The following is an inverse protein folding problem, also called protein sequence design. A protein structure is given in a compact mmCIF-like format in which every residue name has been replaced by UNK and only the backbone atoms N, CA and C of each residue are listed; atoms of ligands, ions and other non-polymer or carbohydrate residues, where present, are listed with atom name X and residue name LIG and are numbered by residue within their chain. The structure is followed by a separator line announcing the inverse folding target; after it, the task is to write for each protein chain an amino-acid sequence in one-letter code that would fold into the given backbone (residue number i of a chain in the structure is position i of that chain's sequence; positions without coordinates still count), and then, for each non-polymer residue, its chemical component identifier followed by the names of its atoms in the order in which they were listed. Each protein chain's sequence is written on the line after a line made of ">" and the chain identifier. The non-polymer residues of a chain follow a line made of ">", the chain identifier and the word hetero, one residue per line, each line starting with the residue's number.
data_IF_871017924936
#
_entry.id   IF_871017924936
#
_cell.length_a   1.000
_cell.length_b   1.000
_cell.length_c   1.000
_cell.angle_alpha   90.00
_cell.angle_beta   90.00
_cell.angle_gamma   90.00
#
_symmetry.space_group_name_H-M   'P 1'
#
loop_
_entity.id
_entity.type
_entity.pdbx_description
1 polymer ?
#
# COMPACT_ATOMS: atom_id res chain seq x y z
N UNK A 1 -3.65 9.96 8.12
CA UNK A 1 -4.10 8.76 7.21
C UNK A 1 -5.85 8.88 7.93
N UNK A 2 -7.08 8.73 7.01
CA UNK A 2 -7.99 8.40 7.45
C UNK A 2 -8.79 8.03 6.75
N UNK A 3 -10.42 7.08 7.13
CA UNK A 3 -11.17 6.69 6.07
C UNK A 3 -12.59 7.18 7.21
N UNK A 4 -13.49 8.02 7.12
CA UNK A 4 -14.62 7.80 7.91
C UNK A 4 -16.09 7.99 7.45
N UNK A 5 -17.05 8.32 7.73
CA UNK A 5 -18.36 8.33 7.38
C UNK A 5 -19.20 9.25 9.01
N UNK A 6 -20.13 10.24 8.30
CA UNK A 6 -20.93 11.19 9.35
C UNK A 6 -22.33 11.12 8.91
N UNK A 7 -23.02 11.04 9.71
CA UNK A 7 -24.73 11.08 9.05
C UNK A 7 -24.87 12.42 10.15
N UNK A 8 -25.24 13.22 9.11
CA UNK A 8 -26.22 14.64 9.59
C UNK A 8 -27.22 14.39 9.36
N UNK A 9 -28.17 14.15 10.58
CA UNK A 9 -29.40 13.66 10.86
C UNK A 9 -30.51 15.03 10.32
N UNK A 10 -29.69 16.17 10.34
CA UNK A 10 -30.68 17.39 9.96
C UNK A 10 -30.91 17.38 8.78
N UNK A 11 -29.87 17.06 8.07
CA UNK A 11 -30.36 17.38 6.79
C UNK A 11 -30.40 16.00 5.78
N UNK A 12 -30.48 15.20 6.90
CA UNK A 12 -31.03 13.58 6.20
C UNK A 12 -29.68 13.25 5.02
N UNK A 13 -28.57 13.26 5.29
CA UNK A 13 -27.26 13.63 4.41
C UNK A 13 -26.06 12.84 5.45
N UNK A 14 -25.33 11.74 4.41
CA UNK A 14 -24.37 11.04 4.80
C UNK A 14 -23.33 11.12 3.96
N UNK A 15 -22.46 11.41 5.06
CA UNK A 15 -20.85 12.07 4.57
C UNK A 15 -19.82 11.05 4.53
N UNK A 16 -19.45 10.70 3.81
CA UNK A 16 -17.84 9.44 3.57
C UNK A 16 -16.94 10.34 3.25
N UNK A 17 -15.55 10.11 3.68
CA UNK A 17 -14.76 10.52 2.69
C UNK A 17 -12.80 9.20 3.43
N UNK A 18 -12.12 9.18 1.61
CA UNK A 18 -11.37 8.51 2.42
C UNK A 18 -9.64 8.99 2.06
N UNK A 19 -9.08 8.88 2.59
CA UNK A 19 -7.35 10.02 2.15
C UNK A 19 -7.12 9.97 1.24
N UNK A 20 -5.65 10.52 0.83
CA UNK A 20 -5.37 11.50 -0.17
C UNK A 20 -4.68 9.98 -0.99
N UNK A 21 -4.19 9.04 -0.20
CA UNK A 21 -3.66 8.24 -0.88
C UNK A 21 -4.16 6.93 -0.38
N UNK A 22 -5.27 6.49 0.25
CA UNK A 22 -6.02 5.36 0.15
C UNK A 22 -5.60 4.49 1.31
N UNK A 23 -4.51 4.55 2.31
CA UNK A 23 -3.96 4.00 3.13
C UNK A 23 -4.92 3.46 3.69
N UNK A 24 -6.01 4.03 4.74
CA UNK A 24 -6.96 3.38 5.25
C UNK A 24 -8.23 2.74 4.17
N UNK A 25 -8.62 1.40 4.13
CA UNK A 25 -9.73 0.97 3.47
C UNK A 25 -11.44 1.39 3.36
N UNK A 26 -11.63 1.74 2.49
CA UNK A 26 -13.82 2.03 2.42
C UNK A 26 -13.92 1.73 1.95
N UNK A 27 -14.76 0.36 1.96
CA UNK A 27 -15.79 -0.23 1.18
C UNK A 27 -17.21 -0.03 1.29
N UNK A 28 -17.90 -0.32 0.55
CA UNK A 28 -19.35 0.03 0.57
C UNK A 28 -20.04 -0.77 -0.78
N UNK A 29 -21.23 -1.11 0.10
CA UNK A 29 -22.16 -1.61 -0.72
C UNK A 29 -23.74 -1.06 -0.85
N UNK A 30 -24.32 -1.35 -1.91
CA UNK A 30 -25.93 -0.83 -2.15
C UNK A 30 -26.99 -2.35 -2.07
N UNK A 31 -27.53 -2.98 -1.21
CA UNK A 31 -28.41 -3.15 -0.92
C UNK A 31 -29.74 -2.98 -0.40
N UNK A 32 -31.02 -3.46 -2.10
CA UNK A 32 -31.77 -2.60 -2.06
C UNK A 32 -31.76 -1.18 -1.68
N UNK A 33 -32.90 -0.76 -0.69
CA UNK A 33 -32.51 0.48 -0.02
C UNK A 33 -31.80 1.00 1.05
N UNK A 34 -31.00 -0.11 1.47
CA UNK A 34 -29.85 0.30 2.28
C UNK A 34 -28.20 0.34 1.82
N UNK A 35 -27.79 1.44 2.16
CA UNK A 35 -26.33 1.77 1.74
C UNK A 35 -25.69 1.29 3.45
N UNK A 36 -24.45 0.51 2.95
CA UNK A 36 -23.44 -0.28 3.62
C UNK A 36 -22.09 0.08 3.55
N UNK A 37 -21.15 0.40 4.20
CA UNK A 37 -19.94 0.77 4.60
C UNK A 37 -18.97 -0.03 5.26
N UNK A 38 -17.91 -0.36 4.92
CA UNK A 38 -17.17 -0.83 6.32
C UNK A 38 -15.51 -0.90 5.60
N UNK A 39 -14.68 -1.09 6.74
CA UNK A 39 -13.03 -1.09 6.31
C UNK A 39 -12.85 -2.29 5.44
N UNK A 40 -13.94 -3.27 6.33
CA UNK A 40 -13.29 -4.84 5.17
C UNK A 40 -14.28 -5.19 4.71
N UNK A 41 -14.36 -6.21 3.44
CA UNK A 41 -14.93 -6.47 2.60
C UNK A 41 -15.99 -7.76 3.18
N UNK A 42 -15.11 -8.37 4.10
CA UNK A 42 -15.75 -9.74 4.70
C UNK A 42 -17.10 -9.42 5.91
N UNK A 43 -17.14 -7.75 6.47
CA UNK A 43 -17.73 -7.14 7.18
C UNK A 43 -19.31 -6.89 6.56
N UNK A 44 -19.04 -6.93 5.29
CA UNK A 44 -20.63 -6.46 4.83
C UNK A 44 -21.25 -8.44 3.72
N UNK A 45 -20.06 -9.20 4.45
CA UNK A 45 -20.81 -10.27 4.21
C UNK A 45 -22.06 -10.49 5.44
N UNK A 46 -21.93 -10.07 6.21
CA UNK A 46 -22.59 -10.53 7.43
C UNK A 46 -24.33 -9.60 7.45
N UNK A 47 -24.38 -8.75 6.42
CA UNK A 47 -25.84 -8.59 6.38
C UNK A 47 -26.28 -9.24 6.00
N UNK A 48 -27.67 -9.59 6.41
CA UNK A 48 -28.67 -10.57 6.14
C UNK A 48 -28.93 -10.80 4.77
N UNK A 49 -29.28 -10.01 4.05
CA UNK A 49 -29.79 -9.81 2.33
C UNK A 49 -28.18 -10.10 1.45
N UNK A 50 -27.13 -9.53 1.83
CA UNK A 50 -25.90 -9.91 1.03
C UNK A 50 -25.73 -11.19 0.68
N UNK A 51 -25.23 -11.32 -0.74
CA UNK A 51 -24.52 -12.51 -1.33
C UNK A 51 -23.75 -12.40 -2.01
N UNK A 52 -22.44 -12.87 -1.38
CA UNK A 52 -20.83 -12.75 -1.84
C UNK A 52 -21.18 -13.72 -3.25
N UNK A 53 -20.85 -12.54 -4.23
CA UNK A 53 -20.67 -13.26 -5.88
C UNK A 53 -19.62 -12.45 -6.47
N UNK A 54 -18.93 -14.00 -7.05
CA UNK A 54 -17.63 -13.36 -8.07
C UNK A 54 -18.02 -12.45 -9.45
N UNK A 55 -17.45 -11.22 -9.01
CA UNK A 55 -17.12 -10.38 -10.05
C UNK A 55 -16.11 -10.53 -11.21
N UNK A 56 -17.22 -11.49 -12.03
CA UNK A 56 -16.41 -12.28 -13.18
C UNK A 56 -15.57 -11.07 -14.73
N UNK A 57 -16.11 -10.19 -14.59
CA UNK A 57 -15.33 -8.74 -15.33
C UNK A 57 -14.09 -8.24 -14.80
N UNK A 58 -14.21 -8.33 -13.54
CA UNK A 58 -12.73 -7.93 -12.89
C UNK A 58 -12.04 -8.93 -13.40
N UNK A 59 -11.92 -10.23 -13.47
CA UNK A 59 -10.71 -11.19 -13.82
C UNK A 59 -10.08 -11.05 -14.70
N UNK A 60 -9.93 -10.19 -15.69
CA UNK A 60 -9.13 -10.39 -16.57
C UNK A 60 -7.91 -9.23 -16.09
N UNK A 61 -9.01 -7.69 -15.40
CA UNK A 61 -7.70 -7.08 -15.01
C UNK A 61 -6.81 -7.49 -13.92
N UNK A 62 -7.31 -8.14 -13.18
CA UNK A 62 -6.59 -8.84 -12.08
C UNK A 62 -5.83 -10.03 -12.50
N UNK A 63 -5.61 -10.76 -12.56
CA UNK A 63 -4.65 -12.26 -13.62
C UNK A 63 -3.84 -10.99 -14.41
N UNK A 64 -4.20 -9.77 -14.91
CA UNK A 64 -3.03 -8.92 -15.56
C UNK A 64 -2.14 -8.26 -14.68
N UNK A 65 -2.94 -7.58 -13.97
CA UNK A 65 -2.08 -6.80 -13.21
C UNK A 65 -2.00 -6.77 -11.66
N UNK A 66 -2.60 -7.98 -10.89
CA UNK A 66 -2.55 -8.25 -9.76
C UNK A 66 -3.17 -7.27 -9.07
N UNK A 67 -3.96 -6.47 -9.74
CA UNK A 67 -5.18 -5.30 -8.41
C UNK A 67 -6.01 -4.87 -9.41
N UNK A 68 -7.02 -4.37 -8.93
CA UNK A 68 -8.18 -3.60 -10.04
C UNK A 68 -7.70 -2.13 -9.58
N UNK A 69 -7.57 -1.35 -11.02
CA UNK A 69 -7.81 0.27 -10.62
C UNK A 69 -8.64 1.07 -10.63
N UNK A 70 -9.86 0.26 -11.09
CA UNK A 70 -11.03 1.18 -11.11
C UNK A 70 -11.91 0.73 -9.94
N UNK A 71 -12.86 1.35 -9.58
CA UNK A 71 -13.90 1.02 -7.83
C UNK A 71 -14.33 -0.03 -7.78
N UNK A 72 -14.24 -0.70 -8.92
CA UNK A 72 -14.93 -2.13 -8.52
C UNK A 72 -14.14 -3.24 -7.69
N UNK A 73 -14.62 -4.43 -6.55
CA UNK A 73 -14.17 -5.59 -6.25
C UNK A 73 -14.35 -6.60 -7.18
N UNK A 74 -13.57 -7.91 -6.90
CA UNK A 74 -13.64 -9.46 -7.23
C UNK A 74 -15.25 -9.61 -6.30
N UNK A 75 -15.72 -8.81 -5.94
CA UNK A 75 -17.18 -8.90 -5.45
C UNK A 75 -18.30 -8.35 -6.25
N UNK A 76 -19.48 -8.69 -6.69
CA UNK A 76 -20.05 -7.81 -7.14
C UNK A 76 -21.11 -6.98 -6.33
N UNK A 77 -21.14 -6.15 -6.45
CA UNK A 77 -22.54 -4.98 -5.99
C UNK A 77 -21.30 -4.14 -4.40
N UNK A 78 -20.38 -4.54 -4.37
CA UNK A 78 -18.54 -3.85 -3.62
C UNK A 78 -18.14 -2.97 -4.48
N UNK A 79 -17.84 -2.03 -3.50
CA UNK A 79 -16.93 -1.19 -4.28
C UNK A 79 -16.31 -0.18 -3.45
N UNK A 80 -15.51 -0.37 -3.25
CA UNK A 80 -14.16 1.15 -2.77
C UNK A 80 -14.43 2.69 -3.35
N UNK A 81 -14.40 3.24 -2.15
CA UNK A 81 -14.49 4.32 -2.34
C UNK A 81 -12.32 4.71 -2.84
N UNK A 82 -12.50 5.77 -4.17
CA UNK A 82 -11.01 5.47 -4.09
C UNK A 82 -10.56 6.27 -3.37
N UNK A 83 -8.91 6.42 -3.56
CA UNK A 83 -8.04 7.72 -2.95
C UNK A 83 -8.31 8.71 -3.03
N UNK A 84 -8.29 9.94 -1.86
CA UNK A 84 -8.68 10.96 -2.48
C UNK A 84 -10.34 11.34 -3.02
N UNK A 85 -11.07 10.56 -2.50
CA UNK A 85 -12.51 10.46 -2.48
C UNK A 85 -13.30 10.79 -1.75
N UNK A 86 -14.50 12.16 -1.85
CA UNK A 86 -15.52 11.46 -1.06
C UNK A 86 -16.88 11.10 -1.51
N UNK A 87 -17.47 10.66 -0.81
CA UNK A 87 -19.21 10.07 -1.08
C UNK A 87 -19.73 10.68 -0.35
N UNK A 88 -21.41 11.02 -1.32
CA UNK A 88 -22.52 11.54 -0.63
C UNK A 88 -23.45 11.02 -1.28
N UNK A 89 -24.31 10.68 -0.04
CA UNK A 89 -25.85 10.27 -0.32
C UNK A 89 -26.93 11.56 0.37
N UNK A 90 -27.68 12.08 -0.42
CA UNK A 90 -29.24 12.52 0.56
C UNK A 90 -30.38 11.96 -0.07
N UNK A 91 -31.07 11.95 1.28
CA UNK A 91 -31.70 10.85 1.59
C UNK A 91 -32.89 12.18 1.28
N UNK A 92 -33.02 13.10 0.94
CA UNK A 92 -34.04 13.91 0.73
C UNK A 92 -34.73 14.37 -1.00
N UNK A 93 -33.40 13.45 -1.38
CA UNK A 93 -33.37 13.45 -3.49
C UNK A 93 -34.65 12.32 -3.64
N UNK A 94 -35.51 12.45 -4.63
CA UNK A 94 -36.49 12.07 -5.57
C UNK A 94 -35.96 10.31 -5.53
N UNK A 95 -34.24 10.48 -6.13
CA UNK A 95 -33.40 8.98 -5.91
C UNK A 95 -32.53 8.89 -5.07
N UNK A 96 -32.15 8.75 -4.05
CA UNK A 96 -31.25 8.67 -3.39
C UNK A 96 -30.06 7.40 -3.71
N UNK A 97 -29.01 8.02 -4.31
CA UNK A 97 -27.73 7.35 -4.93
C UNK A 97 -26.72 8.07 -4.00
N UNK A 98 -25.39 7.18 -3.79
CA UNK A 98 -23.85 7.77 -3.84
C UNK A 98 -23.26 8.27 -4.85
N UNK A 99 -22.73 9.91 -4.49
CA UNK A 99 -22.37 10.56 -5.75
C UNK A 99 -21.11 11.10 -4.81
N UNK A 100 -19.95 10.04 -5.49
CA UNK A 100 -19.06 10.43 -5.19
C UNK A 100 -18.20 11.75 -6.38
N UNK A 101 -17.19 11.89 -5.35
CA UNK A 101 -15.97 13.00 -6.13
C UNK A 101 -14.78 13.17 -6.02
N UNK A 102 -14.15 13.41 -6.33
CA UNK A 102 -12.50 13.28 -6.27
C UNK A 102 -12.14 14.93 -5.79
N UNK A 103 -11.32 15.05 -4.63
CA UNK A 103 -11.38 16.06 -3.78
C UNK A 103 -9.90 16.62 -4.08
N UNK A 104 -9.13 15.46 -4.06
CA UNK A 104 -7.30 15.43 -4.25
C UNK A 104 -7.16 14.53 -5.21
N UNK A 105 -6.18 15.06 -6.11
CA UNK A 105 -4.93 14.19 -7.34
C UNK A 105 -3.48 15.13 -7.03
N UNK A 106 -3.21 13.67 -7.16
CA UNK A 106 -1.51 13.65 -7.15
C UNK A 106 -0.87 14.47 -8.45
N UNK A 107 -1.79 14.46 -9.42
CA UNK A 107 -1.41 15.08 -10.97
C UNK A 107 -1.88 16.45 -10.77
N UNK A 108 -2.48 17.13 -10.06
CA UNK A 108 -2.71 18.85 -9.46
C UNK A 108 -1.66 19.06 -8.73
N UNK A 109 -0.56 18.69 -8.37
CA UNK A 109 0.77 18.96 -7.98
C UNK A 109 1.24 20.43 -8.38
N UNK A 110 1.27 21.83 -8.08
CA UNK A 110 1.57 22.56 -9.21
C UNK A 110 3.12 22.88 -9.34
N UNK A 111 3.62 23.89 -10.03
CA UNK A 111 5.08 23.30 -10.54
C UNK A 111 5.87 24.35 -9.40
N UNK A 112 7.17 23.00 -8.99
CA UNK A 112 7.77 23.11 -7.84
C UNK A 112 9.08 24.39 -8.31
N UNK A 113 9.23 25.15 -7.50
CA UNK A 113 10.41 26.08 -7.87
C UNK A 113 11.91 25.33 -8.05
N UNK A 114 12.42 25.64 -9.20
CA UNK A 114 13.38 24.89 -8.86
C UNK A 114 14.65 25.15 -8.05
N UNK A 115 14.99 24.34 -6.96
CA UNK A 115 15.60 24.31 -5.76
C UNK A 115 17.23 23.62 -6.66
N UNK A 116 18.36 24.03 -5.85
CA UNK A 116 19.39 23.44 -5.70
C UNK A 116 19.65 21.97 -5.15
N UNK A 117 20.58 20.81 -5.37
CA UNK A 117 20.77 19.81 -4.89
C UNK A 117 20.89 20.28 -3.60
N UNK A 118 21.72 20.78 -3.26
CA UNK A 118 21.85 21.17 -1.07
C UNK A 118 20.41 21.49 -1.09
N UNK A 119 19.76 22.74 -1.42
CA UNK A 119 18.14 22.50 -0.55
C UNK A 119 17.31 21.74 -1.24
N UNK A 120 17.66 20.69 -2.00
CA UNK A 120 16.78 19.47 -2.17
C UNK A 120 16.67 18.71 -0.72
N UNK A 121 18.68 18.40 -0.62
CA UNK A 121 18.78 17.35 0.08
C UNK A 121 18.36 18.02 1.56
N UNK A 122 18.85 19.23 2.03
CA UNK A 122 18.48 19.52 3.34
C UNK A 122 16.67 19.29 3.95
N UNK A 123 15.59 19.68 2.62
CA UNK A 123 14.60 20.17 2.53
C UNK A 123 13.74 18.90 2.76
N UNK A 124 14.59 17.87 1.55
CA UNK A 124 13.98 16.38 1.78
C UNK A 124 14.57 15.68 2.93
N UNK A 125 15.87 15.95 4.33
CA UNK A 125 15.93 15.63 5.73
C UNK A 125 14.90 15.86 6.39
N UNK A 126 14.61 17.75 6.33
CA UNK A 126 13.68 18.19 7.03
C UNK A 126 12.22 17.69 7.21
N UNK A 127 11.85 17.45 6.06
CA UNK A 127 10.62 16.73 5.61
C UNK A 127 10.66 15.27 6.15
N UNK A 128 11.52 14.48 6.15
CA UNK A 128 11.81 12.88 6.52
C UNK A 128 11.69 13.29 7.82
N UNK A 129 12.47 13.64 8.51
CA UNK A 129 12.35 13.83 10.17
C UNK A 129 11.46 14.46 10.79
N UNK A 130 10.54 15.44 10.25
CA UNK A 130 9.47 15.81 10.98
C UNK A 130 8.24 14.96 10.62
N UNK A 131 7.87 14.62 9.74
CA UNK A 131 7.30 13.11 9.15
C UNK A 131 7.65 11.95 9.85
N UNK A 132 8.63 11.88 10.33
CA UNK A 132 9.01 10.28 11.21
C UNK A 132 8.66 10.57 12.66
N UNK A 133 8.97 11.88 13.20
CA UNK A 133 8.91 12.79 13.99
C UNK A 133 7.04 12.89 14.60
N UNK A 134 6.30 13.17 13.95
CA UNK A 134 4.44 13.20 14.09
C UNK A 134 4.32 11.87 14.49
N UNK A 135 4.53 10.70 13.66
CA UNK A 135 3.92 9.39 13.88
C UNK A 135 4.96 8.75 14.88
N UNK A 136 6.19 9.30 16.14
CA UNK A 136 6.24 8.72 17.31
C UNK A 136 5.25 9.05 18.14
N UNK A 137 4.52 10.33 17.73
CA UNK A 137 3.39 10.59 18.84
C UNK A 137 2.65 9.90 19.36
N UNK A 138 2.71 9.16 19.96
CA UNK A 138 2.13 7.67 20.61
C UNK A 138 2.13 7.53 22.29
N UNK A 139 0.75 7.35 23.11
CA UNK A 139 0.51 6.68 24.54
C UNK A 139 1.07 5.00 24.50
N UNK A 140 1.37 4.82 23.32
CA UNK A 140 2.04 2.93 23.76
C UNK A 140 3.17 2.57 22.38
N UNK A 141 3.51 1.39 23.20
CA UNK A 141 4.88 1.21 22.67
C UNK A 141 5.05 0.96 21.42
N UNK A 142 5.85 1.87 21.00
CA UNK A 142 6.36 1.84 19.15
C UNK A 142 7.39 1.10 18.94
N UNK A 143 7.57 0.31 17.50
CA UNK A 143 8.65 0.22 16.76
C UNK A 143 8.83 0.44 15.41
N UNK A 144 9.81 -0.13 14.90
CA UNK A 144 10.43 -0.41 12.75
C UNK A 144 10.39 -1.85 12.27
N UNK A 145 9.56 -2.09 11.22
CA UNK A 145 10.17 -3.18 10.64
C UNK A 145 11.49 -2.23 10.10
N UNK A 146 12.26 -3.33 9.80
CA UNK A 146 13.67 -3.02 9.27
C UNK A 146 13.85 -4.05 8.11
N UNK A 147 14.57 -3.74 7.31
CA UNK A 147 14.92 -4.57 6.60
C UNK A 147 16.30 -4.27 6.16
N UNK A 148 16.69 -4.90 4.81
CA UNK A 148 18.69 -4.59 4.59
C UNK A 148 18.35 -3.29 3.93
N UNK A 149 17.29 -2.63 3.40
CA UNK A 149 16.92 -1.69 2.40
C UNK A 149 17.11 -0.34 3.11
N UNK A 150 17.36 0.54 2.18
CA UNK A 150 17.77 2.37 2.91
C UNK A 150 16.72 2.97 3.53
N UNK A 151 15.52 2.45 3.12
CA UNK A 151 13.88 3.11 3.43
C UNK A 151 14.28 2.70 4.97
N UNK A 152 13.65 1.66 4.91
CA UNK A 152 13.87 1.22 6.76
C UNK A 152 14.97 1.86 7.45
N UNK A 153 15.81 1.44 6.80
CA UNK A 153 17.14 2.23 7.89
C UNK A 153 16.96 3.48 8.47
N UNK A 154 17.05 3.90 7.09
CA UNK A 154 16.34 5.73 7.60
C UNK A 154 15.20 6.11 8.07
N UNK A 155 14.38 5.58 8.48
CA UNK A 155 13.19 5.58 8.93
C UNK A 155 13.83 5.27 10.89
N UNK A 156 14.43 3.95 10.75
CA UNK A 156 15.05 3.41 12.13
C UNK A 156 15.78 4.19 12.83
N UNK A 157 16.86 5.01 12.08
CA UNK A 157 18.02 5.96 12.39
C UNK A 157 17.78 7.07 12.74
N UNK A 158 16.66 7.69 12.30
CA UNK A 158 15.98 9.02 12.48
C UNK A 158 14.85 8.64 13.75
N UNK A 159 14.30 7.42 13.73
CA UNK A 159 13.74 7.37 14.95
C UNK A 159 14.94 6.96 16.09
N UNK A 160 15.93 6.53 15.58
CA UNK A 160 16.72 6.04 17.18
C UNK A 160 17.90 7.74 17.40
N UNK A 161 17.55 9.05 16.88
CA UNK A 161 18.26 9.85 16.77
C UNK A 161 17.49 11.15 17.47
N UNK A 162 15.73 10.60 17.48
CA UNK A 162 14.47 11.14 17.97
C UNK A 162 14.19 11.15 19.47
N UNK A 163 14.22 9.11 19.74
CA UNK A 163 14.02 8.78 21.36
C UNK A 163 15.24 8.55 21.87
N UNK A 164 14.84 8.61 23.61
CA UNK A 164 16.40 8.34 24.32
C UNK A 164 16.03 6.82 24.49
N UNK A 165 14.77 6.59 24.31
CA UNK A 165 15.28 4.89 24.78
C UNK A 165 15.76 3.82 23.51
N UNK A 166 15.94 2.55 23.62
CA UNK A 166 16.10 1.99 22.39
C UNK A 166 14.84 1.41 21.68
N UNK A 167 15.35 2.00 20.13
CA UNK A 167 13.96 1.55 19.23
C UNK A 167 14.08 -0.23 19.31
N UNK A 168 12.71 -0.60 19.24
CA UNK A 168 12.02 -1.86 18.83
C UNK A 168 12.70 -2.60 17.51
N UNK A 169 13.13 -3.00 17.07
CA UNK A 169 13.26 -3.35 15.48
C UNK A 169 12.62 -4.56 15.34
N UNK A 170 12.27 -4.96 14.07
CA UNK A 170 11.38 -6.28 13.82
C UNK A 170 11.70 -6.59 12.41
N UNK A 171 12.26 -7.75 12.20
CA UNK A 171 13.04 -8.44 10.85
C UNK A 171 12.05 -9.50 10.69
N UNK A 172 12.30 -9.56 9.44
CA UNK A 172 11.72 -11.49 8.71
C UNK A 172 13.17 -11.85 7.56
N UNK A 173 13.30 -13.14 8.06
CA UNK A 173 13.98 -14.30 7.35
C UNK A 173 13.58 -15.29 6.87
N UNK A 174 14.25 -15.59 5.93
CA UNK A 174 13.77 -16.68 4.96
C UNK A 174 14.95 -18.47 5.61
N UNK A 175 14.59 -19.62 5.98
CA UNK A 175 15.21 -20.51 6.48
C UNK A 175 16.05 -20.34 5.78
N UNK A 176 15.97 -20.45 3.92
CA UNK A 176 16.81 -20.63 2.94
C UNK A 176 17.82 -19.06 3.00
N UNK A 177 19.07 -19.37 3.41
CA UNK A 177 19.69 -18.20 4.18
C UNK A 177 20.66 -17.53 2.19
N UNK A 178 20.23 -17.69 1.48
CA UNK A 178 21.05 -17.08 0.28
C UNK A 178 19.94 -15.92 -0.12
N UNK A 179 18.93 -16.04 0.16
CA UNK A 179 18.48 -14.35 -0.04
C UNK A 179 18.23 -13.58 1.17
N UNK A 180 18.84 -13.72 2.70
CA UNK A 180 18.51 -13.69 3.72
C UNK A 180 19.20 -11.97 4.00
N UNK A 181 18.13 -11.09 4.32
CA UNK A 181 18.10 -9.68 4.59
C UNK A 181 18.83 -9.25 5.77
N UNK A 182 19.04 -10.14 6.82
CA UNK A 182 19.18 -10.13 8.00
C UNK A 182 20.07 -9.74 8.76
N UNK A 183 21.25 -10.17 7.71
CA UNK A 183 22.34 -9.63 8.44
C UNK A 183 22.97 -8.39 7.99
N UNK A 184 22.11 -7.62 6.80
CA UNK A 184 21.90 -5.97 7.02
C UNK A 184 21.41 -5.46 7.93
N UNK A 185 20.11 -5.81 8.13
CA UNK A 185 18.98 -5.31 9.30
C UNK A 185 19.81 -5.25 10.72
N UNK A 186 20.51 -6.64 10.84
CA UNK A 186 21.35 -5.92 12.00
C UNK A 186 22.41 -5.51 12.28
N UNK A 187 23.10 -5.22 10.95
CA UNK A 187 23.85 -4.39 11.06
C UNK A 187 23.59 -2.80 11.38
N UNK A 188 22.71 -2.58 10.40
CA UNK A 188 22.02 -0.88 10.99
C UNK A 188 21.13 -1.17 12.75
N UNK A 189 20.78 -2.38 12.52
CA UNK A 189 20.18 -2.03 14.25
C UNK A 189 21.20 -2.30 14.90
N UNK A 190 22.50 -2.87 15.07
CA UNK A 190 23.76 -2.91 15.70
C UNK A 190 24.23 -1.21 15.56
N UNK A 191 24.38 -0.34 14.85
CA UNK A 191 24.80 1.00 14.62
C UNK A 191 23.94 1.69 15.45
N UNK A 192 22.94 1.58 15.07
CA UNK A 192 22.10 2.62 15.87
C UNK A 192 21.13 1.88 17.68
N UNK A 193 22.03 0.84 17.94
CA UNK A 193 22.17 0.61 19.26
C UNK A 193 20.08 0.07 19.68
N UNK A 194 19.87 -0.67 18.40
CA UNK A 194 18.09 -0.73 18.53
C UNK A 194 18.16 -2.24 19.56
N UNK A 195 17.35 -2.31 20.27
CA UNK A 195 17.00 -3.87 20.28
C UNK A 195 16.18 -4.50 19.34
N UNK A 196 16.99 -5.27 18.34
CA UNK A 196 16.98 -6.58 17.56
C UNK A 196 15.83 -7.34 17.58
N UNK A 197 15.03 -7.92 16.72
CA UNK A 197 13.99 -8.90 16.99
C UNK A 197 14.22 -9.77 15.79
N UNK A 198 13.95 -10.70 14.93
CA UNK A 198 13.74 -11.24 14.57
C UNK A 198 12.78 -12.56 14.21
N UNK A 199 12.39 -13.21 13.06
CA UNK A 199 11.78 -14.15 13.17
C UNK A 199 12.30 -14.94 11.85
N UNK A 200 12.46 -16.37 11.78
CA UNK A 200 12.44 -17.31 10.18
C UNK A 200 11.40 -17.61 10.41
N UNK A 201 11.24 -17.73 8.93
CA UNK A 201 9.88 -18.25 7.67
C UNK A 201 10.53 -19.78 7.35
N UNK A 202 9.88 -20.67 7.03
CA UNK A 202 10.01 -21.82 6.36
C UNK A 202 8.96 -22.11 5.14
N UNK A 203 9.46 -22.95 4.30
CA UNK A 203 8.28 -22.79 3.29
C UNK A 203 7.03 -23.43 4.18
N UNK A 204 6.51 -24.43 4.78
CA UNK A 204 5.58 -24.71 5.79
C UNK A 204 4.96 -23.83 6.27
N UNK A 205 5.47 -22.50 6.82
CA UNK A 205 4.84 -21.56 7.45
C UNK A 205 4.11 -20.53 6.17
N UNK A 206 4.76 -20.77 5.12
CA UNK A 206 4.27 -20.46 3.74
C UNK A 206 2.79 -20.69 3.59
N UNK A 207 2.71 -21.98 3.28
CA UNK A 207 1.26 -22.67 2.82
C UNK A 207 0.29 -22.85 4.06
N UNK A 208 0.26 -22.87 4.78
CA UNK A 208 -0.11 -22.98 6.53
C UNK A 208 -0.50 -21.59 6.78
N UNK A 209 -0.52 -20.65 6.29
CA UNK A 209 -0.83 -19.24 6.68
C UNK A 209 -1.53 -18.73 5.60
N UNK A 210 -1.40 -18.95 4.13
CA UNK A 210 -2.44 -18.65 2.93
C UNK A 210 -4.13 -18.83 3.66
N UNK A 211 -4.58 -19.52 3.97
CA UNK A 211 -5.78 -19.44 4.45
C UNK A 211 -6.40 -18.03 5.37
N UNK A 212 -5.56 -18.35 6.40
CA UNK A 212 -5.86 -17.10 7.27
C UNK A 212 -5.62 -15.40 6.39
N UNK A 213 -4.48 -15.91 5.56
CA UNK A 213 -3.80 -14.34 5.52
C UNK A 213 -5.33 -13.74 3.85
N UNK A 214 -5.74 -14.85 3.13
CA UNK A 214 -6.34 -14.50 2.18
C UNK A 214 -7.98 -13.95 2.97
N UNK A 215 -8.25 -14.48 4.33
CA UNK A 215 -9.09 -14.25 4.78
C UNK A 215 -8.97 -12.63 5.80
N UNK A 216 -8.12 -12.47 6.06
CA UNK A 216 -7.54 -10.96 6.26
C UNK A 216 -7.12 -9.67 5.12
N UNK A 217 -6.91 -10.02 3.94
CA UNK A 217 -6.92 -9.33 3.13
C UNK A 217 -8.12 -9.53 1.75
N UNK A 218 -9.25 -9.70 2.27
CA UNK A 218 -10.41 -10.19 1.47
C UNK A 218 -10.79 -10.69 0.00
N UNK A 219 -9.18 -10.58 -0.72
CA UNK A 219 -9.24 -10.70 -2.25
C UNK A 219 -8.03 -12.04 -1.98
N UNK A 220 -7.66 -12.77 -3.00
CA UNK A 220 -6.28 -13.68 -3.32
C UNK A 220 -5.51 -12.99 -3.18
N UNK A 221 -4.42 -13.35 -2.30
CA UNK A 221 -3.03 -13.02 -2.36
C UNK A 221 -2.03 -12.64 -3.59
N UNK A 222 -1.40 -11.57 -3.95
CA UNK A 222 -0.98 -11.47 -5.23
C UNK A 222 0.64 -11.12 -5.17
N UNK A 223 1.01 -10.79 -3.55
CA UNK A 223 2.28 -9.92 -3.10
C UNK A 223 2.80 -11.10 -2.05
N UNK A 224 3.84 -12.59 -3.09
CA UNK A 224 4.08 -13.28 -1.68
C UNK A 224 4.87 -12.63 -0.38
N UNK A 225 4.70 -11.28 -0.27
CA UNK A 225 5.44 -10.45 0.76
C UNK A 225 4.57 -10.82 1.80
N UNK A 226 3.05 -10.67 1.60
CA UNK A 226 2.11 -10.23 2.49
C UNK A 226 2.51 -11.06 3.75
N UNK A 227 2.54 -12.91 3.49
CA UNK A 227 3.34 -14.15 4.19
C UNK A 227 4.24 -13.34 5.18
N UNK A 228 5.16 -12.95 4.50
CA UNK A 228 6.65 -12.51 5.66
C UNK A 228 6.66 -11.59 6.37
N UNK A 229 5.40 -10.57 6.11
CA UNK A 229 4.39 -9.05 6.63
C UNK A 229 4.30 -9.89 7.93
N UNK A 230 2.82 -10.86 7.77
CA UNK A 230 2.20 -11.21 8.58
C UNK A 230 3.29 -11.76 9.42
N UNK A 231 4.52 -12.43 9.36
CA UNK A 231 4.86 -13.47 10.52
C UNK A 231 5.60 -12.37 11.17
N UNK A 232 6.68 -11.03 10.77
CA UNK A 232 6.94 -10.14 11.42
C UNK A 232 5.65 -9.33 11.77
N UNK A 233 4.90 -8.51 11.37
CA UNK A 233 3.60 -8.47 12.23
C UNK A 233 3.28 -9.21 13.55
N UNK A 234 2.89 -10.44 13.55
CA UNK A 234 2.75 -11.04 14.96
C UNK A 234 3.44 -11.30 15.86
N UNK A 235 5.16 -11.25 15.37
CA UNK A 235 6.81 -10.81 16.24
C UNK A 235 6.47 -9.79 16.95
N UNK A 236 6.18 -8.52 15.90
CA UNK A 236 5.91 -6.86 16.78
C UNK A 236 4.88 -6.90 17.30
N UNK A 237 3.36 -7.42 17.32
CA UNK A 237 2.44 -7.48 17.92
C UNK A 237 2.21 -7.92 19.68
N UNK A 238 3.67 -8.80 19.64
CA UNK A 238 3.94 -9.05 21.06
C UNK A 238 4.80 -8.12 22.14
N UNK A 239 5.59 -6.81 21.04
CA UNK A 239 6.22 -6.31 21.98
C UNK A 239 5.81 -4.85 21.71
N UNK A 240 5.01 -4.40 20.62
CA UNK A 240 4.58 -3.14 20.45
C UNK A 240 3.59 -2.63 19.82
N UNK A 241 2.67 -1.86 19.71
CA UNK A 241 1.18 -1.71 19.15
C UNK A 241 1.11 -0.61 17.63
N UNK A 242 2.09 -0.10 17.64
CA UNK A 242 2.58 1.08 16.45
C UNK A 242 3.54 -0.05 15.83
N UNK A 243 4.26 0.10 14.32
CA UNK A 243 5.08 -0.05 13.74
C UNK A 243 5.18 0.94 12.90
N UNK A 244 6.28 1.66 12.59
CA UNK A 244 6.77 2.18 11.17
C UNK A 244 6.97 1.40 10.05
N UNK A 245 6.96 1.61 8.94
CA UNK A 245 7.56 0.98 7.72
C UNK A 245 8.28 2.13 6.84
N UNK A 246 9.31 1.22 5.86
CA UNK A 246 9.86 1.64 4.46
C UNK A 246 8.84 1.67 3.89
N UNK A 247 7.77 1.21 3.64
CA UNK A 247 6.82 1.06 2.42
C UNK A 247 6.19 2.84 1.79
N UNK A 248 6.72 2.03 0.44
CA UNK A 248 6.25 4.15 -0.69
C UNK A 248 7.30 3.93 -1.01
N UNK A 249 8.29 4.12 -0.56
CA UNK A 249 9.87 4.66 -0.82
C UNK A 249 10.73 4.75 -1.61
N UNK A 250 10.14 3.52 -2.25
CA UNK A 250 10.54 3.08 -4.11
C UNK A 250 9.46 3.66 -4.91
N UNK A 251 8.59 3.70 -4.90
CA UNK A 251 7.35 4.49 -5.42
C UNK A 251 7.93 6.09 -5.54
N UNK A 252 8.40 6.58 -4.45
CA UNK A 252 8.64 8.05 -4.34
C UNK A 252 9.64 8.46 -5.06
N UNK A 253 10.69 7.35 -4.94
CA UNK A 253 11.85 8.07 -5.25
C UNK A 253 12.74 7.32 -6.41
N UNK A 254 11.98 6.06 -6.94
CA UNK A 254 11.35 5.76 -8.29
C UNK A 254 12.88 4.53 -8.10
N UNK A 255 12.48 3.84 -7.01
CA UNK A 255 13.94 2.80 -6.60
C UNK A 255 13.43 1.43 -7.33
N UNK A 256 12.69 0.97 -7.99
CA UNK A 256 12.57 -0.49 -8.46
C UNK A 256 12.50 -0.16 -9.64
N UNK A 257 13.45 -1.28 -10.30
CA UNK A 257 14.43 -1.18 -11.69
C UNK A 257 13.46 -1.44 -12.84
N UNK A 258 12.52 -1.79 -12.99
CA UNK A 258 11.13 -1.19 -13.73
C UNK A 258 11.14 0.19 -14.79
N UNK A 259 11.35 1.11 -13.55
CA UNK A 259 11.95 2.25 -13.78
C UNK A 259 12.39 2.66 -14.66
N UNK A 260 13.69 2.03 -13.98
CA UNK A 260 15.17 2.65 -15.10
C UNK A 260 14.95 1.87 -16.39
N UNK A 261 13.96 0.59 -16.45
CA UNK A 261 14.14 -0.07 -17.52
C UNK A 261 13.18 1.05 -18.85
N UNK A 262 12.18 1.13 -18.36
CA UNK A 262 10.72 1.65 -18.57
C UNK A 262 11.84 3.28 -19.17
N UNK A 263 12.20 3.66 -18.55
CA UNK A 263 13.04 5.11 -19.01
C UNK A 263 14.03 5.20 -20.12
N UNK A 264 14.72 3.57 -19.83
CA UNK A 264 16.02 3.42 -21.12
C UNK A 264 14.64 2.84 -22.32
N UNK A 265 13.84 2.35 -22.42
CA UNK A 265 12.88 1.42 -23.40
C UNK A 265 11.85 3.14 -24.13
N UNK A 266 11.66 4.04 -22.88
CA UNK A 266 11.46 5.51 -23.57
C UNK A 266 12.44 6.28 -24.61
N UNK A 267 13.52 6.13 -24.02
CA UNK A 267 14.66 6.95 -24.62
C UNK A 267 15.50 6.51 -25.72
N UNK A 268 15.33 5.18 -25.79
CA UNK A 268 16.15 4.00 -26.57
C UNK A 268 14.87 4.08 -27.99
N UNK A 269 13.66 3.56 -27.66
CA UNK A 269 12.23 3.08 -28.41
C UNK A 269 11.80 4.12 -29.68
N UNK A 270 12.20 4.96 -29.33
CA UNK A 270 12.11 6.35 -31.08
C UNK A 270 12.91 5.78 -31.61
N UNK A 271 14.79 5.90 -31.71
CA UNK A 271 15.64 5.53 -32.02
C UNK A 271 15.79 3.86 -32.43
N UNK A 272 15.18 3.11 -31.74
CA UNK A 272 15.00 1.41 -32.70
C UNK A 272 13.72 1.62 -33.45
N UNK A 273 12.68 2.34 -33.31
CA UNK A 273 11.86 2.01 -34.21
C UNK A 273 11.99 3.07 -35.60
N UNK A 274 13.04 3.87 -35.48
CA UNK A 274 13.46 4.03 -36.57
C UNK A 274 14.33 3.51 -37.25
N UNK A 275 15.42 2.86 -37.11
CA UNK A 275 16.51 2.23 -37.39
C UNK A 275 16.28 0.49 -37.57
N UNK A 276 15.38 0.10 -36.95
CA UNK A 276 14.56 -1.35 -37.49
C UNK A 276 13.37 -1.45 -38.10
N UNK A 277 13.54 -1.51 -39.43
CA UNK A 277 12.16 -2.15 -40.27
C UNK A 277 11.25 -2.43 -39.35
N UNK A 278 9.76 -2.16 -39.93
CA UNK A 278 9.18 -2.90 -39.24
C UNK A 278 8.43 -4.13 -39.33
N UNK A 279 9.32 -5.12 -41.02
CA UNK A 279 8.69 -6.10 -40.85
C UNK A 279 9.69 -7.28 -39.85
N UNK A 280 11.15 -6.75 -39.36
CA UNK A 280 11.87 -7.00 -38.54
C UNK A 280 11.51 -7.46 -37.14
N UNK A 281 10.90 -6.16 -36.76
CA UNK A 281 10.01 -6.08 -35.55
C UNK A 281 8.96 -7.11 -35.29
N UNK A 282 8.17 -7.05 -36.34
CA UNK A 282 7.19 -7.95 -36.54
C UNK A 282 7.41 -9.64 -36.57
N UNK A 283 8.52 -9.89 -37.21
CA UNK A 283 9.20 -11.31 -37.11
C UNK A 283 9.53 -11.70 -35.62
N UNK A 284 10.32 -10.69 -34.90
CA UNK A 284 10.69 -10.90 -33.60
C UNK A 284 9.20 -10.68 -32.79
N UNK A 285 8.55 -10.10 -32.70
CA UNK A 285 7.56 -9.88 -31.86
C UNK A 285 6.38 -11.41 -31.96
N UNK A 286 6.39 -11.59 -33.07
CA UNK A 286 5.89 -13.28 -33.08
C UNK A 286 6.58 -14.58 -32.98
N UNK A 287 7.96 -14.04 -33.04
CA UNK A 287 9.00 -15.46 -32.33
C UNK A 287 8.52 -15.35 -30.99
N UNK A 288 8.97 -14.31 -30.07
CA UNK A 288 8.72 -14.01 -28.80
C UNK A 288 6.97 -14.27 -28.19
N UNK A 289 6.00 -14.43 -29.21
CA UNK A 289 4.79 -14.36 -28.82
C UNK A 289 3.89 -16.24 -29.09
N UNK A 290 5.22 -16.61 -29.81
CA UNK A 290 4.72 -18.08 -30.03
C UNK A 290 5.81 -19.02 -28.58
#
# INVERSE_FOLDING_TARGET
>A
MFAFAIWDARRNRLFCARDRLGIKPFYYAIIGDRFAFASEIKALFELRDFKARLNRRALPEFFTFGYLSAQETLYRNVYKLLPGNRLCIDLTAENPQPRVTQYWDLNNVPPERSLCEAQCISQLRELFTETVRSHLMSDVPLGVFLSGGLDSSAIAAVMASLKKERVQTFSVGYAENQYSELPYARAVANHIGAEYNEVLMGPEDFFTSLPRLIWHEDEPLVWPSSVALFFVSRLASEKVKVVLTGEGGDELFAGYLKYRIALWNLRGGPLYRAFVPRFVRQAVRKALSS
#
